data_IF_327538986840
#
_entry.id   IF_327538986840
#
_cell.length_a   1.000
_cell.length_b   1.000
_cell.length_c   1.000
_cell.angle_alpha   90.00
_cell.angle_beta   90.00
_cell.angle_gamma   90.00
#
_symmetry.space_group_name_H-M   'P 1'
#
loop_
_entity.id
_entity.type
_entity.pdbx_description
1 polymer ?
#
# COMPACT_ATOMS: atom_id res chain seq x y z
N UNK A 1 35.02 -28.46 -20.77
CA UNK A 1 34.79 -27.63 -19.21
C UNK A 1 33.34 -27.95 -18.78
N UNK A 2 32.98 -28.84 -18.08
CA UNK A 2 31.78 -29.18 -17.66
C UNK A 2 31.69 -28.13 -16.16
N UNK A 3 31.02 -27.17 -16.86
CA UNK A 3 30.52 -25.40 -15.70
C UNK A 3 29.38 -26.51 -14.76
N UNK A 4 29.48 -27.20 -13.66
CA UNK A 4 28.73 -27.35 -12.94
C UNK A 4 28.06 -25.97 -11.89
N UNK A 5 26.70 -26.21 -12.39
CA UNK A 5 26.21 -25.14 -11.54
C UNK A 5 25.53 -25.53 -10.13
N UNK A 6 25.56 -24.60 -9.00
CA UNK A 6 25.64 -25.04 -7.85
C UNK A 6 23.97 -24.34 -7.71
N UNK A 7 23.09 -25.60 -7.77
CA UNK A 7 21.68 -25.70 -7.60
C UNK A 7 20.98 -24.79 -5.92
N UNK A 8 22.21 -24.63 -4.98
CA UNK A 8 22.27 -24.27 -3.98
C UNK A 8 22.26 -22.72 -4.44
N UNK A 9 22.99 -21.74 -5.49
CA UNK A 9 23.36 -20.47 -5.30
C UNK A 9 22.32 -20.25 -6.79
N UNK A 10 22.06 -20.86 -7.31
CA UNK A 10 20.16 -20.87 -8.45
C UNK A 10 19.05 -20.34 -7.45
N UNK A 11 19.04 -21.17 -6.62
CA UNK A 11 18.29 -20.97 -5.73
C UNK A 11 18.13 -19.68 -4.95
N UNK A 12 19.37 -19.33 -4.55
CA UNK A 12 19.51 -17.65 -3.56
C UNK A 12 18.93 -17.06 -4.91
N UNK A 13 20.14 -16.90 -6.11
CA UNK A 13 19.34 -15.98 -6.95
C UNK A 13 18.08 -15.85 -7.35
N UNK A 14 16.84 -17.01 -7.54
CA UNK A 14 15.71 -16.87 -8.19
C UNK A 14 15.24 -16.32 -6.61
N UNK A 15 15.47 -16.53 -5.59
CA UNK A 15 14.85 -15.94 -4.17
C UNK A 15 14.84 -14.36 -4.31
N UNK A 16 16.00 -14.28 -4.26
CA UNK A 16 16.52 -12.45 -4.35
C UNK A 16 15.84 -11.54 -5.83
N UNK A 17 15.80 -12.28 -6.93
CA UNK A 17 14.91 -11.97 -7.97
C UNK A 17 13.34 -11.89 -7.74
N UNK A 18 12.43 -12.60 -7.09
CA UNK A 18 11.30 -12.62 -6.19
C UNK A 18 11.22 -11.55 -5.50
N UNK A 19 11.71 -11.51 -4.61
CA UNK A 19 11.61 -10.17 -3.42
C UNK A 19 11.92 -8.81 -4.26
N UNK A 20 12.50 -8.88 -5.16
CA UNK A 20 12.71 -7.20 -6.03
C UNK A 20 11.86 -7.18 -6.79
N UNK A 21 11.00 -8.01 -7.03
CA UNK A 21 9.78 -7.66 -8.25
C UNK A 21 8.60 -7.46 -7.68
N UNK A 22 8.26 -7.44 -6.51
CA UNK A 22 7.16 -7.56 -5.34
C UNK A 22 6.69 -6.00 -4.96
N UNK A 23 8.61 -5.37 -4.87
CA UNK A 23 8.48 -4.55 -4.10
C UNK A 23 8.38 -3.43 -5.02
N UNK A 24 8.98 -3.05 -6.47
CA UNK A 24 9.15 -2.86 -7.62
C UNK A 24 6.93 -2.54 -8.08
N UNK A 25 6.30 -3.42 -8.08
CA UNK A 25 5.51 -3.51 -8.49
C UNK A 25 4.21 -2.45 -7.44
N UNK A 26 4.69 -2.70 -6.06
CA UNK A 26 3.98 -1.99 -4.68
C UNK A 26 4.29 -0.63 -5.26
N UNK A 27 5.56 0.03 -5.10
CA UNK A 27 6.24 1.74 -5.83
C UNK A 27 4.84 1.98 -6.54
N UNK A 28 4.60 1.20 -7.64
CA UNK A 28 3.58 1.33 -9.21
C UNK A 28 2.64 1.44 -8.36
N UNK A 29 1.69 0.96 -7.92
CA UNK A 29 0.42 0.75 -7.43
C UNK A 29 0.04 1.80 -6.51
N UNK A 30 1.07 2.25 -5.46
CA UNK A 30 1.03 2.96 -4.67
C UNK A 30 0.52 4.82 -5.28
N UNK A 31 1.81 5.06 -6.53
CA UNK A 31 2.03 6.17 -7.14
C UNK A 31 0.92 6.49 -7.88
N UNK A 32 0.04 5.41 -8.44
CA UNK A 32 -1.01 5.38 -9.17
C UNK A 32 -2.21 5.53 -8.61
N UNK A 33 -2.63 5.47 -7.29
CA UNK A 33 -3.67 5.45 -6.01
C UNK A 33 -3.37 7.42 -5.79
N UNK A 34 -1.93 7.46 -4.90
CA UNK A 34 -2.07 8.85 -5.20
C UNK A 34 -2.40 10.47 -6.64
N UNK A 35 -1.93 9.74 -7.72
CA UNK A 35 -2.25 10.04 -8.80
C UNK A 35 -3.58 10.11 -8.95
N UNK A 36 -4.81 9.48 -8.73
CA UNK A 36 -5.72 9.40 -8.69
C UNK A 36 -6.42 10.17 -7.71
N UNK A 37 -6.19 9.82 -6.53
CA UNK A 37 -6.27 11.25 -5.39
C UNK A 37 -6.51 12.26 -5.80
N UNK A 38 -5.02 13.00 -6.05
CA UNK A 38 -4.75 14.61 -6.87
C UNK A 38 -5.47 14.96 -8.06
N UNK A 39 -5.99 13.54 -8.66
CA UNK A 39 -6.98 14.05 -9.63
C UNK A 39 -8.47 14.24 -9.92
N UNK A 40 -8.74 14.13 -8.33
CA UNK A 40 -9.78 13.80 -7.43
C UNK A 40 -11.05 12.74 -7.59
N UNK A 41 -10.26 11.63 -8.71
CA UNK A 41 -10.48 10.90 -9.19
C UNK A 41 -10.79 9.75 -7.62
N UNK A 42 -11.53 9.72 -6.80
CA UNK A 42 -11.34 9.51 -5.12
C UNK A 42 -11.96 8.20 -5.38
N UNK A 43 -13.26 7.79 -5.80
CA UNK A 43 -13.52 6.12 -6.56
C UNK A 43 -11.98 5.35 -7.03
N UNK A 44 -11.34 6.08 -7.70
CA UNK A 44 -10.18 4.85 -8.22
C UNK A 44 -9.50 5.26 -6.91
N UNK A 45 -8.93 6.32 -6.51
CA UNK A 45 -8.32 6.23 -5.46
C UNK A 45 -8.55 4.92 -4.43
N UNK A 46 -9.87 4.88 -3.87
CA UNK A 46 -9.85 4.34 -2.65
C UNK A 46 -9.61 3.00 -3.24
N UNK A 47 -10.17 2.44 -4.60
CA UNK A 47 -9.87 0.75 -5.20
C UNK A 47 -8.60 0.36 -5.19
N UNK A 48 -7.88 1.26 -5.56
CA UNK A 48 -6.08 1.14 -5.81
C UNK A 48 -5.53 0.91 -4.36
N UNK A 49 -5.62 1.95 -3.32
CA UNK A 49 -5.41 1.68 -2.13
C UNK A 49 -6.33 0.23 -1.32
N UNK A 50 -7.53 0.23 -1.69
CA UNK A 50 -7.88 -1.13 -1.22
C UNK A 50 -7.53 -2.60 -1.76
N UNK A 51 -6.70 -2.50 -2.74
CA UNK A 51 -6.20 -3.34 -3.75
C UNK A 51 -4.44 -3.08 -2.94
N UNK A 52 -4.15 -2.58 -2.70
CA UNK A 52 -2.83 -2.46 -2.28
C UNK A 52 -2.70 -3.30 -0.44
N UNK A 53 -3.34 -2.83 0.13
CA UNK A 53 -4.27 -3.23 1.54
C UNK A 53 -4.28 -4.87 1.32
N UNK A 54 -4.80 -5.41 0.25
CA UNK A 54 -5.72 -6.64 0.14
C UNK A 54 -4.28 -7.56 -0.30
N UNK A 55 -3.12 -7.28 -1.45
CA UNK A 55 -2.19 -7.66 -1.59
C UNK A 55 -1.01 -7.59 -1.13
N UNK A 56 -0.43 -6.54 -0.19
CA UNK A 56 0.66 -6.35 0.54
C UNK A 56 0.12 -6.10 2.24
N UNK A 57 -0.59 -6.86 2.71
CA UNK A 57 -1.02 -6.53 4.10
C UNK A 57 -1.10 -5.12 4.61
N UNK A 58 -1.44 -4.53 5.65
CA UNK A 58 -1.51 -3.46 6.59
C UNK A 58 -0.98 -2.50 6.16
N UNK A 59 -0.75 -1.17 6.07
CA UNK A 59 -0.05 -0.25 6.23
C UNK A 59 -0.79 0.76 6.85
N UNK A 60 -0.40 1.64 7.75
CA UNK A 60 -0.56 2.84 8.29
C UNK A 60 -1.04 3.93 7.45
N UNK A 61 0.43 4.43 6.86
CA UNK A 61 0.24 5.32 5.87
C UNK A 61 -0.67 4.96 4.41
N UNK A 62 -1.28 3.82 3.97
CA UNK A 62 -2.03 3.45 2.78
C UNK A 62 -3.69 3.10 3.74
N UNK A 63 -3.97 3.17 5.12
CA UNK A 63 -4.74 3.54 5.85
C UNK A 63 -5.77 5.07 5.90
N UNK A 64 -4.44 5.93 6.24
CA UNK A 64 -4.70 7.00 6.26
C UNK A 64 -5.26 7.71 4.65
N UNK A 65 -4.04 7.62 3.77
CA UNK A 65 -4.70 8.21 2.37
C UNK A 65 -5.85 7.19 1.87
N UNK A 66 -6.27 6.24 2.32
CA UNK A 66 -7.37 5.85 2.18
C UNK A 66 -8.83 6.22 2.71
N UNK A 67 -8.69 7.07 3.88
CA UNK A 67 -9.38 7.91 5.04
C UNK A 67 -9.28 8.92 4.57
N UNK A 68 -8.57 9.35 4.11
CA UNK A 68 -8.64 10.84 3.08
C UNK A 68 -9.42 10.76 1.96
N UNK A 69 -9.15 9.47 0.70
CA UNK A 69 -9.98 9.31 -0.20
C UNK A 69 -11.59 8.71 0.46
N UNK A 70 -11.60 8.32 1.26
CA UNK A 70 -13.22 8.05 1.47
C UNK A 70 -13.43 9.48 2.36
N UNK A 71 -12.99 10.25 2.61
CA UNK A 71 -13.59 11.79 3.39
C UNK A 71 -13.68 12.68 2.19
N UNK A 72 -13.01 12.78 0.97
CA UNK A 72 -13.07 13.87 0.06
C UNK A 72 -14.42 13.23 -0.94
N UNK A 73 -14.62 11.45 -0.97
CA UNK A 73 -15.94 10.85 -1.64
C UNK A 73 -17.05 11.22 -0.86
N UNK A 74 -16.79 11.93 0.17
CA UNK A 74 -18.16 12.17 1.39
C UNK A 74 -18.75 10.99 1.88
N UNK A 75 -17.64 9.78 2.06
CA UNK A 75 -17.85 8.64 2.53
C UNK A 75 -17.40 8.78 3.94
N UNK A 76 -17.94 9.54 4.90
CA UNK A 76 -17.49 9.87 6.89
C UNK A 76 -17.06 8.59 7.26
N UNK A 77 -18.20 7.92 7.37
CA UNK A 77 -18.05 6.69 8.29
C UNK A 77 -16.68 5.87 7.89
N UNK A 78 -16.71 5.32 6.65
CA UNK A 78 -15.56 4.60 6.37
C UNK A 78 -14.20 5.14 6.14
N UNK A 79 -14.15 6.68 5.91
CA UNK A 79 -12.66 7.63 6.65
C UNK A 79 -12.11 7.55 7.92
N UNK A 80 -13.08 7.53 8.75
CA UNK A 80 -13.04 7.54 10.19
C UNK A 80 -12.43 5.99 10.76
N UNK A 81 -13.34 4.86 10.16
CA UNK A 81 -12.43 3.26 9.91
C UNK A 81 -11.02 3.41 9.70
N UNK A 82 -11.06 3.54 9.01
CA UNK A 82 -9.38 3.99 7.78
C UNK A 82 -8.55 4.63 9.03
N UNK A 83 -8.82 5.80 9.43
CA UNK A 83 -7.87 6.57 10.45
C UNK A 83 -7.53 6.22 11.84
N UNK A 84 -8.57 5.15 11.95
CA UNK A 84 -8.72 4.57 13.50
C UNK A 84 -7.64 3.19 12.99
N UNK A 85 -7.76 2.59 12.15
CA UNK A 85 -6.91 1.51 11.40
C UNK A 85 -5.30 1.94 10.93
N UNK A 86 -5.62 3.03 10.96
CA UNK A 86 -4.26 3.76 11.19
C UNK A 86 -3.31 3.92 12.28
N UNK A 87 -3.84 4.57 13.29
CA UNK A 87 -3.79 4.65 14.63
C UNK A 87 -3.37 3.29 15.44
N UNK A 88 -4.13 2.35 15.08
CA UNK A 88 -3.68 1.02 15.33
C UNK A 88 -2.29 0.80 15.18
N UNK A 89 -1.61 1.23 14.09
CA UNK A 89 -0.66 0.69 13.32
C UNK A 89 0.21 1.64 14.12
N UNK A 90 0.22 2.90 13.53
CA UNK A 90 0.92 4.18 13.92
C UNK A 90 0.09 5.25 15.10
N UNK A 91 0.17 4.56 16.39
CA UNK A 91 -0.38 5.59 17.50
C UNK A 91 0.15 7.15 17.28
N UNK A 92 1.34 7.10 17.06
CA UNK A 92 2.10 8.49 17.10
C UNK A 92 1.41 9.22 16.07
N UNK A 93 0.87 8.66 15.19
CA UNK A 93 -0.09 9.54 13.67
C UNK A 93 -0.80 10.76 14.06
N UNK A 94 -0.19 12.27 14.30
CA UNK A 94 -0.92 13.35 14.86
C UNK A 94 -2.51 13.34 13.23
N UNK A 95 -1.67 13.48 12.37
CA UNK A 95 -3.02 13.43 11.18
C UNK A 95 -3.85 13.00 11.43
N UNK A 96 -3.73 11.60 10.84
CA UNK A 96 -5.12 10.39 11.86
C UNK A 96 -5.79 10.92 12.82
N UNK A 97 -5.39 10.76 14.19
CA UNK A 97 -5.57 11.63 15.37
C UNK A 97 -6.79 13.17 15.17
N UNK A 98 -6.12 13.28 14.10
CA UNK A 98 -6.90 15.32 14.16
C UNK A 98 -7.60 14.54 13.10
N UNK A 99 -8.24 13.97 12.17
CA UNK A 99 -8.49 13.49 11.13
C UNK A 99 -9.92 12.35 11.42
N UNK A 100 -10.05 11.99 12.38
CA UNK A 100 -10.68 10.36 12.90
C UNK A 100 -11.61 11.17 13.80
#
# INVERSE_FOLDING_TARGET
MKMTINLRKVLFFLLTLCLIGSAYAQDTALKEAEVAYTKEDYAKAIELYEGILKSNGESAAVYYNLGNAYYKAGKIAPAILNYERCLLLDPGDSDARFNR
#
